data_IF_670239989486
#
_entry.id   IF_670239989486
#
_cell.length_a   1.000
_cell.length_b   1.000
_cell.length_c   1.000
_cell.angle_alpha   90.00
_cell.angle_beta   90.00
_cell.angle_gamma   90.00
#
_symmetry.space_group_name_H-M   'P 1'
#
loop_
_entity.id
_entity.type
_entity.pdbx_description
1 polymer ?
#
# COMPACT_ATOMS: atom_id res chain seq x y z
N UNK A 1 31.58 -33.96 34.83
CA UNK A 1 31.80 -32.62 33.98
C UNK A 1 31.55 -31.46 34.75
N UNK A 2 32.56 -30.80 35.64
CA UNK A 2 32.10 -29.94 36.33
C UNK A 2 31.95 -28.49 35.61
N UNK A 3 31.13 -27.86 35.81
CA UNK A 3 30.52 -26.69 35.38
C UNK A 3 31.55 -25.50 36.32
N UNK A 4 32.16 -24.98 35.47
CA UNK A 4 33.18 -24.06 35.86
C UNK A 4 32.14 -22.52 35.67
N UNK A 5 31.61 -22.24 37.06
CA UNK A 5 30.80 -21.11 37.30
C UNK A 5 31.88 -19.86 37.18
N UNK A 6 31.09 -19.33 35.91
CA UNK A 6 31.70 -18.23 35.53
C UNK A 6 31.78 -17.30 36.77
N UNK A 7 32.68 -16.71 37.29
CA UNK A 7 32.96 -15.72 38.78
C UNK A 7 31.64 -14.50 38.52
N UNK A 8 32.01 -14.45 37.07
CA UNK A 8 31.17 -12.99 36.81
C UNK A 8 30.10 -13.02 36.71
N UNK A 9 29.21 -14.14 36.54
CA UNK A 9 27.67 -14.31 36.46
C UNK A 9 27.67 -14.26 37.84
N UNK A 10 28.08 -14.74 38.86
CA UNK A 10 27.92 -15.01 40.46
C UNK A 10 27.75 -13.36 40.93
N UNK A 11 28.99 -12.84 40.66
CA UNK A 11 29.04 -11.23 41.46
C UNK A 11 27.67 -10.14 40.67
N UNK A 12 27.23 -10.64 39.36
CA UNK A 12 26.41 -9.63 39.01
C UNK A 12 25.00 -10.20 39.71
N UNK A 13 25.04 -11.58 39.88
CA UNK A 13 23.62 -12.36 40.54
C UNK A 13 23.71 -11.33 42.40
N UNK A 14 24.59 -11.34 42.53
CA UNK A 14 24.97 -10.95 43.97
C UNK A 14 24.64 -9.63 44.20
N UNK A 15 24.67 -8.65 42.98
CA UNK A 15 24.77 -6.99 43.16
C UNK A 15 23.46 -7.07 43.18
N UNK A 16 22.38 -7.58 42.25
CA UNK A 16 21.49 -7.55 42.10
C UNK A 16 20.45 -7.89 43.17
N UNK A 17 20.52 -9.05 44.18
CA UNK A 17 20.23 -9.45 44.94
C UNK A 17 19.94 -8.68 46.40
N UNK A 18 22.09 -7.52 46.33
CA UNK A 18 21.98 -6.66 47.23
C UNK A 18 21.25 -5.58 46.99
N UNK A 19 20.92 -4.95 46.02
CA UNK A 19 20.10 -3.65 45.67
C UNK A 19 18.66 -4.17 45.91
N UNK A 20 17.79 -5.14 45.59
CA UNK A 20 16.68 -5.81 45.38
C UNK A 20 16.51 -5.97 47.83
N UNK A 21 17.58 -6.03 48.45
CA UNK A 21 17.56 -6.73 49.64
C UNK A 21 17.12 -5.26 50.61
N UNK A 22 17.81 -4.12 49.58
CA UNK A 22 17.58 -2.55 50.74
C UNK A 22 16.52 -1.73 51.07
N UNK A 23 15.54 -2.77 50.15
CA UNK A 23 13.83 -1.53 49.85
C UNK A 23 12.91 -2.66 50.46
N UNK A 24 13.20 -3.57 51.21
CA UNK A 24 12.09 -4.36 52.21
C UNK A 24 11.35 -3.82 53.59
N UNK A 25 10.48 -2.87 52.98
CA UNK A 25 9.77 -1.74 54.22
C UNK A 25 8.48 -1.85 54.01
N UNK A 26 7.66 -2.65 53.39
CA UNK A 26 6.44 -2.58 52.74
C UNK A 26 5.48 -3.91 53.21
N UNK A 27 5.05 -4.14 54.40
CA UNK A 27 4.28 -4.85 54.71
C UNK A 27 2.63 -4.96 54.09
N UNK A 28 2.11 -6.02 54.33
CA UNK A 28 0.73 -6.07 53.64
C UNK A 28 0.17 -5.49 52.08
N UNK A 29 0.82 -6.47 51.09
CA UNK A 29 -0.06 -6.73 49.58
C UNK A 29 0.65 -8.30 49.14
N UNK A 30 -0.42 -8.88 48.44
CA UNK A 30 -0.45 -10.08 47.40
C UNK A 30 0.48 -10.04 47.16
N UNK A 31 1.07 -11.89 47.26
CA UNK A 31 2.70 -12.41 47.12
C UNK A 31 3.28 -11.18 45.49
N UNK A 32 4.48 -10.57 45.76
CA UNK A 32 4.93 -10.21 44.91
C UNK A 32 5.85 -11.20 44.27
N UNK A 33 6.41 -10.72 43.06
CA UNK A 33 7.20 -11.55 42.28
C UNK A 33 8.42 -12.42 43.16
N UNK A 34 9.10 -13.36 43.01
CA UNK A 34 9.80 -13.73 43.87
C UNK A 34 11.40 -13.31 43.13
N UNK A 35 12.38 -13.09 43.81
CA UNK A 35 13.67 -12.58 42.57
C UNK A 35 13.60 -13.31 42.45
N UNK A 36 14.31 -14.93 42.22
CA UNK A 36 14.33 -16.01 41.41
C UNK A 36 13.63 -15.79 40.41
N UNK A 37 12.17 -15.52 40.16
CA UNK A 37 11.33 -15.11 38.95
C UNK A 37 11.82 -14.32 38.44
N UNK A 38 11.85 -13.04 39.12
CA UNK A 38 12.36 -11.76 38.02
C UNK A 38 13.63 -12.03 37.52
N UNK A 39 14.73 -12.80 38.17
CA UNK A 39 15.81 -12.90 37.28
C UNK A 39 15.59 -14.16 36.15
N UNK A 40 15.06 -15.03 36.76
CA UNK A 40 14.48 -16.32 35.28
C UNK A 40 13.77 -15.92 33.96
N UNK A 41 13.00 -14.18 34.17
CA UNK A 41 12.66 -13.66 33.24
C UNK A 41 13.49 -13.12 32.89
N UNK A 42 14.24 -12.42 33.37
CA UNK A 42 14.98 -11.43 32.53
C UNK A 42 15.85 -12.33 31.48
N UNK A 43 16.71 -13.39 32.18
CA UNK A 43 17.28 -14.03 31.78
C UNK A 43 16.45 -15.36 30.26
N UNK A 44 15.62 -15.03 30.06
CA UNK A 44 14.64 -15.38 29.22
C UNK A 44 14.43 -17.17 29.42
N UNK A 45 15.10 -17.44 30.30
CA UNK A 45 14.81 -18.74 30.95
C UNK A 45 13.69 -19.53 31.45
N UNK A 46 12.70 -18.88 31.39
CA UNK A 46 10.89 -19.23 32.18
C UNK A 46 10.24 -19.83 30.46
N UNK A 47 9.41 -20.85 31.28
CA UNK A 47 8.77 -21.34 30.12
C UNK A 47 7.36 -19.89 29.53
N UNK A 48 7.12 -20.61 27.96
CA UNK A 48 5.83 -19.49 27.75
C UNK A 48 4.83 -19.09 28.54
N UNK A 49 4.49 -20.57 29.14
CA UNK A 49 3.33 -20.19 30.05
C UNK A 49 3.33 -19.34 31.05
N UNK A 50 4.56 -19.94 31.73
CA UNK A 50 4.87 -19.11 32.93
C UNK A 50 5.49 -17.08 32.77
N UNK A 51 6.05 -17.15 31.71
CA UNK A 51 5.72 -16.24 30.96
C UNK A 51 5.29 -14.95 30.71
N UNK A 52 3.81 -15.41 30.69
CA UNK A 52 2.64 -14.76 30.38
C UNK A 52 1.61 -14.18 31.85
N UNK A 53 2.08 -15.57 32.17
CA UNK A 53 1.25 -15.48 34.38
C UNK A 53 2.31 -14.12 34.91
N UNK A 54 3.79 -14.28 34.87
CA UNK A 54 4.65 -13.23 35.28
C UNK A 54 4.41 -11.32 34.55
N UNK A 55 4.08 -11.60 33.37
CA UNK A 55 3.94 -10.57 32.20
C UNK A 55 2.50 -9.91 32.98
N UNK A 56 1.01 -10.27 33.37
CA UNK A 56 0.40 -10.17 33.41
C UNK A 56 0.67 -9.63 35.12
N UNK A 57 1.25 -10.58 36.07
CA UNK A 57 1.65 -9.74 37.33
C UNK A 57 2.56 -8.34 36.93
N UNK A 58 2.93 -7.80 36.58
CA UNK A 58 4.13 -6.61 36.15
C UNK A 58 3.41 -5.98 35.68
N UNK A 59 1.87 -6.06 34.84
CA UNK A 59 1.08 -5.08 34.56
C UNK A 59 0.07 -4.68 35.60
N UNK A 60 -0.21 -5.80 36.79
CA UNK A 60 -0.96 -5.41 37.72
C UNK A 60 -0.34 -4.91 38.76
N UNK A 61 1.15 -4.72 39.41
CA UNK A 61 1.78 -4.61 40.52
C UNK A 61 2.74 -3.89 39.74
N UNK A 62 2.63 -2.27 40.10
CA UNK A 62 3.75 -1.13 39.47
C UNK A 62 5.19 -1.50 40.03
N UNK A 63 5.34 -2.19 41.61
CA UNK A 63 6.52 -2.27 42.33
C UNK A 63 7.58 -3.19 41.74
N UNK A 64 6.63 -4.39 41.17
CA UNK A 64 7.49 -5.26 40.85
C UNK A 64 8.32 -4.92 39.12
N UNK A 65 7.05 -3.80 38.38
CA UNK A 65 7.68 -3.40 37.41
C UNK A 65 8.81 -2.80 37.16
N UNK A 66 8.43 -1.69 38.31
CA UNK A 66 9.83 -0.95 38.13
C UNK A 66 11.23 -1.78 38.93
N UNK A 67 10.85 -2.67 39.95
CA UNK A 67 12.22 -3.90 39.96
C UNK A 67 12.71 -4.06 38.64
N UNK A 68 11.77 -5.04 37.60
CA UNK A 68 12.41 -5.58 36.52
C UNK A 68 12.90 -4.69 35.70
N UNK A 69 12.24 -3.34 35.46
CA UNK A 69 12.99 -2.24 34.97
C UNK A 69 14.47 -1.74 35.19
N UNK A 70 14.75 -1.94 36.25
CA UNK A 70 15.50 -1.49 37.13
C UNK A 70 16.97 -3.00 36.52
N UNK A 71 16.61 -3.85 37.03
CA UNK A 71 17.05 -5.34 36.90
C UNK A 71 17.44 -5.31 35.06
N UNK A 72 16.41 -4.88 34.33
CA UNK A 72 16.79 -5.03 32.96
C UNK A 72 17.75 -4.26 32.44
N UNK A 73 18.05 -2.59 32.74
CA UNK A 73 18.58 -1.84 32.43
C UNK A 73 19.90 -2.26 33.04
N UNK A 74 20.31 -2.95 34.09
CA UNK A 74 21.34 -3.55 33.99
C UNK A 74 22.28 -4.57 33.36
N UNK A 75 21.41 -5.37 32.78
CA UNK A 75 21.71 -6.05 31.62
C UNK A 75 22.33 -5.73 30.68
N UNK A 76 21.67 -4.67 30.07
CA UNK A 76 21.81 -3.52 28.65
C UNK A 76 23.41 -3.60 28.86
N UNK A 77 24.01 -2.91 29.98
CA UNK A 77 25.08 -2.00 29.93
C UNK A 77 26.28 -3.38 29.55
N UNK A 78 25.88 -4.19 30.04
CA UNK A 78 27.20 -5.60 30.63
C UNK A 78 27.17 -6.22 28.76
N UNK A 79 26.26 -6.14 27.74
CA UNK A 79 26.19 -6.73 26.37
C UNK A 79 26.96 -5.81 25.46
N UNK A 80 27.22 -4.26 25.38
CA UNK A 80 28.10 -3.88 24.95
C UNK A 80 29.59 -4.25 25.17
N UNK A 81 29.96 -4.97 26.03
CA UNK A 81 31.65 -4.63 26.69
C UNK A 81 32.01 -6.20 26.48
N UNK A 82 31.01 -7.46 25.70
CA UNK A 82 31.73 -8.83 25.47
C UNK A 82 31.14 -9.04 24.50
N UNK A 83 31.55 -8.95 23.03
CA UNK A 83 31.90 -9.93 22.24
C UNK A 83 32.94 -10.21 22.19
N UNK A 84 33.34 -10.90 22.94
CA UNK A 84 35.16 -12.13 23.23
C UNK A 84 34.59 -13.12 22.11
N UNK A 85 35.29 -12.28 20.49
CA UNK A 85 35.24 -13.44 19.98
C UNK A 85 35.54 -14.67 20.15
N UNK A 86 33.92 -15.80 20.28
CA UNK A 86 34.63 -17.19 20.27
C UNK A 86 34.98 -17.80 19.43
N UNK A 87 36.36 -18.03 19.85
CA UNK A 87 37.81 -18.87 18.90
C UNK A 87 37.20 -20.26 18.61
N UNK A 88 36.32 -19.86 17.38
CA UNK A 88 35.46 -21.32 16.45
C UNK A 88 36.89 -21.91 16.09
N UNK A 89 37.51 -22.75 16.14
CA UNK A 89 38.53 -23.58 15.38
C UNK A 89 38.13 -23.43 13.94
N UNK A 90 39.26 -23.27 13.36
CA UNK A 90 40.00 -23.62 12.06
C UNK A 90 39.09 -23.92 11.01
N UNK A 91 37.93 -25.10 10.72
CA UNK A 91 37.54 -25.50 9.92
C UNK A 91 36.61 -25.14 8.77
N UNK A 92 35.87 -23.52 8.84
CA UNK A 92 34.60 -23.24 8.68
C UNK A 92 35.04 -21.88 7.59
N UNK A 93 36.38 -21.33 7.58
CA UNK A 93 37.16 -20.22 7.03
C UNK A 93 36.98 -20.43 5.42
N UNK A 94 37.54 -21.60 5.06
CA UNK A 94 37.30 -21.70 3.40
C UNK A 94 35.91 -21.77 2.94
N UNK A 95 34.42 -22.13 3.50
CA UNK A 95 33.29 -22.00 3.10
C UNK A 95 32.39 -21.02 3.50
N UNK A 96 33.28 -19.94 4.16
CA UNK A 96 32.43 -18.71 5.47
C UNK A 96 32.01 -17.40 3.88
N UNK A 97 33.29 -17.39 2.77
CA UNK A 97 33.32 -16.41 1.59
C UNK A 97 32.38 -16.85 0.61
N UNK A 98 32.11 -17.86 0.37
CA UNK A 98 31.45 -18.12 -0.88
C UNK A 98 29.83 -18.18 -0.63
N UNK A 99 29.65 -18.63 0.87
CA UNK A 99 28.50 -18.71 1.45
C UNK A 99 27.84 -17.52 1.58
N UNK A 100 28.93 -16.74 2.01
CA UNK A 100 27.83 -15.58 2.93
C UNK A 100 27.34 -14.02 1.22
N UNK A 101 28.59 -15.01 0.31
CA UNK A 101 28.04 -13.90 -0.70
C UNK A 101 26.90 -14.49 -1.56
N UNK A 102 26.87 -15.43 -1.60
CA UNK A 102 24.81 -16.33 -1.86
C UNK A 102 23.73 -15.60 -1.16
N UNK A 103 24.29 -15.61 -0.22
CA UNK A 103 22.92 -15.09 1.09
C UNK A 103 22.80 -13.97 0.95
N UNK A 104 23.69 -12.85 0.19
CA UNK A 104 23.48 -11.59 0.15
C UNK A 104 23.01 -11.46 -1.01
N UNK A 105 22.81 -11.72 -2.72
CA UNK A 105 22.69 -11.63 -3.70
C UNK A 105 21.43 -12.15 -3.38
N UNK A 106 20.94 -13.37 -2.55
CA UNK A 106 19.34 -13.37 -2.60
C UNK A 106 18.52 -12.75 -1.68
N UNK A 107 19.30 -12.08 -0.27
CA UNK A 107 18.27 -11.04 -0.05
C UNK A 107 18.28 -9.80 -0.91
N UNK A 108 19.26 -9.21 -1.36
CA UNK A 108 18.85 -8.19 -2.53
C UNK A 108 18.21 -8.55 -3.73
N UNK A 109 17.91 -10.04 -3.77
CA UNK A 109 16.73 -10.17 -5.10
C UNK A 109 15.60 -10.31 -4.50
N UNK A 110 15.15 -11.06 -2.83
CA UNK A 110 14.13 -10.37 -2.64
C UNK A 110 13.64 -9.01 -1.45
N UNK A 111 14.77 -8.06 -1.62
CA UNK A 111 15.36 -6.94 -1.60
C UNK A 111 14.46 -6.00 -2.36
N UNK A 112 14.90 -6.20 -3.67
CA UNK A 112 14.10 -5.48 -5.00
C UNK A 112 13.00 -5.84 -5.63
N UNK A 113 12.45 -7.12 -5.03
CA UNK A 113 10.90 -7.74 -5.28
C UNK A 113 10.27 -7.21 -4.27
N UNK A 114 10.56 -7.04 -3.12
CA UNK A 114 9.97 -6.14 -2.12
C UNK A 114 9.80 -4.81 -2.37
N UNK A 115 10.67 -4.10 -2.74
CA UNK A 115 10.67 -2.40 -3.25
C UNK A 115 9.78 -2.32 -4.93
N UNK A 116 9.86 -3.23 -5.59
CA UNK A 116 8.91 -3.59 -6.58
C UNK A 116 7.61 -3.88 -6.60
N UNK A 117 7.25 -4.35 -5.55
CA UNK A 117 6.30 -5.01 -5.05
C UNK A 117 4.93 -3.54 -4.24
N UNK A 118 5.73 -3.20 -3.27
CA UNK A 118 5.63 -2.32 -1.91
C UNK A 118 5.63 -0.95 -2.82
N UNK A 119 6.80 0.00 -3.59
CA UNK A 119 6.71 1.06 -4.40
C UNK A 119 5.82 0.95 -5.59
N UNK A 120 4.91 -0.39 -6.25
CA UNK A 120 3.87 0.31 -7.21
C UNK A 120 3.04 1.54 -6.50
N UNK A 121 3.41 2.75 -7.90
CA UNK A 121 2.54 4.21 -7.77
C UNK A 121 1.45 3.75 -7.55
N UNK A 122 1.07 5.14 -6.32
CA UNK A 122 -0.43 5.07 -6.01
C UNK A 122 -0.99 5.22 -7.42
N UNK A 123 -2.30 4.47 -7.32
CA UNK A 123 -2.97 4.95 -9.16
C UNK A 123 -3.16 6.73 -8.66
N UNK A 124 -3.25 7.16 -7.84
CA UNK A 124 -3.73 8.90 -7.94
C UNK A 124 -2.46 9.39 -8.66
N UNK A 125 -1.45 9.30 -8.56
CA UNK A 125 -0.10 9.86 -8.84
C UNK A 125 0.05 9.50 -10.15
N UNK A 126 -0.14 7.88 -10.73
CA UNK A 126 0.28 7.74 -12.29
C UNK A 126 -0.63 8.27 -12.94
N UNK A 127 -2.08 8.22 -12.47
CA UNK A 127 -2.95 9.04 -13.84
C UNK A 127 -2.89 10.58 -13.59
N UNK A 128 -2.36 11.14 -12.35
CA UNK A 128 -1.89 12.91 -12.73
C UNK A 128 -1.26 13.17 -13.38
N UNK A 129 0.13 12.39 -13.06
CA UNK A 129 1.41 12.43 -14.41
C UNK A 129 1.06 12.06 -16.15
N UNK A 130 -0.32 10.95 -15.93
CA UNK A 130 -0.74 10.79 -17.29
C UNK A 130 -1.41 12.29 -17.71
N UNK A 131 -2.25 12.67 -17.09
CA UNK A 131 -2.23 14.21 -17.37
C UNK A 131 -1.50 15.30 -18.12
N UNK A 132 -0.59 14.79 -17.47
CA UNK A 132 0.45 15.71 -17.27
C UNK A 132 1.10 15.66 -18.57
N UNK A 133 1.37 14.43 -18.82
CA UNK A 133 2.14 14.16 -20.39
C UNK A 133 1.09 14.43 -21.44
N UNK A 134 -0.62 14.49 -21.16
CA UNK A 134 -1.29 14.46 -22.37
C UNK A 134 -1.40 15.78 -22.64
N UNK A 135 -1.12 17.16 -21.48
CA UNK A 135 -1.26 18.32 -21.87
C UNK A 135 -0.11 18.82 -22.48
N UNK A 136 1.07 18.61 -21.84
CA UNK A 136 2.59 18.57 -22.64
C UNK A 136 2.70 17.89 -23.85
N UNK A 137 1.54 16.72 -24.47
CA UNK A 137 1.70 16.50 -25.81
C UNK A 137 0.50 16.98 -26.62
N UNK A 138 0.03 18.00 -26.21
CA UNK A 138 -0.96 19.14 -26.81
C UNK A 138 -2.03 18.38 -26.94
N UNK A 139 -2.93 17.06 -25.93
CA UNK A 139 -3.68 16.98 -26.01
C UNK A 139 -4.70 17.53 -25.21
N UNK A 140 -5.51 18.40 -25.31
CA UNK A 140 -6.08 20.06 -25.29
C UNK A 140 -7.62 19.45 -25.99
N UNK A 141 -8.51 19.07 -25.39
CA UNK A 141 -9.86 19.31 -25.28
C UNK A 141 -10.73 20.72 -25.95
N UNK A 142 -9.57 21.61 -25.64
CA UNK A 142 -9.96 23.02 -25.97
C UNK A 142 -10.12 22.75 -27.60
N UNK A 143 -9.45 22.43 -29.00
CA UNK A 143 -9.79 22.44 -30.40
C UNK A 143 -11.02 21.70 -30.45
N UNK A 144 -11.72 20.60 -29.70
CA UNK A 144 -12.91 19.92 -29.87
C UNK A 144 -13.98 21.07 -30.13
N UNK A 145 -14.15 21.81 -28.92
CA UNK A 145 -14.67 23.32 -29.05
C UNK A 145 -14.68 23.77 -30.34
N UNK A 146 -15.17 23.29 -32.03
CA UNK A 146 -15.46 23.94 -32.24
C UNK A 146 -17.14 24.34 -31.52
N UNK A 147 -17.45 25.98 -31.87
CA UNK A 147 -18.29 26.65 -31.10
C UNK A 147 -19.82 25.94 -31.20
N UNK A 148 -19.94 24.34 -29.95
CA UNK A 148 -21.00 24.32 -30.20
C UNK A 148 -21.60 25.53 -29.60
N UNK A 149 -22.87 25.77 -30.50
CA UNK A 149 -23.56 27.54 -30.92
C UNK A 149 -23.87 27.55 -28.89
N UNK A 150 -23.49 28.50 -28.91
CA UNK A 150 -23.92 29.05 -27.37
C UNK A 150 -25.41 29.06 -26.64
N UNK A 151 -25.97 28.34 -27.44
CA UNK A 151 -27.08 27.72 -26.55
C UNK A 151 -27.28 26.73 -25.67
N UNK A 152 -27.41 27.11 -24.51
CA UNK A 152 -27.46 26.98 -22.79
C UNK A 152 -28.12 25.36 -22.63
N UNK A 153 -28.31 24.58 -23.39
CA UNK A 153 -28.62 23.17 -23.30
C UNK A 153 -27.45 21.82 -23.79
N UNK A 154 -26.72 21.90 -24.42
CA UNK A 154 -25.29 20.87 -24.71
C UNK A 154 -24.97 20.65 -23.74
N UNK A 155 -24.76 21.38 -22.34
CA UNK A 155 -24.05 20.65 -20.94
C UNK A 155 -25.20 19.30 -20.71
N UNK A 156 -26.46 19.37 -20.45
CA UNK A 156 -27.22 18.42 -20.82
C UNK A 156 -27.59 17.52 -21.34
N UNK A 157 -27.35 18.12 -23.27
CA UNK A 157 -27.03 17.34 -24.14
C UNK A 157 -25.28 16.44 -23.66
N UNK A 158 -24.61 16.38 -23.40
CA UNK A 158 -23.17 15.51 -22.75
C UNK A 158 -23.63 14.84 -21.65
N UNK A 159 -24.65 14.78 -20.76
CA UNK A 159 -25.15 13.93 -19.76
C UNK A 159 -25.89 13.01 -20.36
N UNK A 160 -27.18 13.72 -21.16
CA UNK A 160 -27.48 12.72 -21.91
C UNK A 160 -27.02 12.04 -22.97
N UNK A 161 -25.91 11.99 -23.82
CA UNK A 161 -25.38 11.04 -24.69
C UNK A 161 -24.74 10.17 -24.19
N UNK A 162 -24.37 10.71 -22.79
CA UNK A 162 -23.94 9.34 -22.33
C UNK A 162 -24.86 8.60 -21.25
N UNK A 163 -25.92 8.74 -21.37
CA UNK A 163 -27.18 8.28 -20.55
C UNK A 163 -27.08 8.60 -19.30
N UNK A 164 -26.36 9.94 -18.70
CA UNK A 164 -26.52 10.28 -17.41
C UNK A 164 -27.71 11.41 -16.95
N UNK A 165 -27.87 12.41 -18.35
CA UNK A 165 -28.96 12.87 -18.05
C UNK A 165 -30.45 12.56 -18.10
N UNK A 166 -31.20 12.31 -17.18
CA UNK A 166 -32.43 12.33 -16.94
C UNK A 166 -33.46 11.16 -16.89
N UNK A 167 -32.64 10.35 -16.77
CA UNK A 167 -33.79 8.91 -15.93
C UNK A 167 -33.64 9.26 -14.47
N UNK A 168 -35.23 9.20 -13.90
CA UNK A 168 -34.79 9.40 -12.60
C UNK A 168 -34.64 8.54 -11.37
N UNK A 169 -34.09 6.95 -12.14
CA UNK A 169 -33.43 6.49 -11.56
C UNK A 169 -31.40 6.73 -11.95
N UNK A 170 -31.34 7.97 -11.14
CA UNK A 170 -29.70 7.91 -10.30
C UNK A 170 -28.85 6.33 -10.27
N UNK A 171 -28.20 6.26 -10.34
CA UNK A 171 -27.16 4.94 -10.61
C UNK A 171 -26.95 4.31 -9.16
N UNK A 172 -27.62 3.38 -8.91
CA UNK A 172 -28.18 3.12 -7.65
C UNK A 172 -27.12 2.57 -6.76
N UNK A 173 -25.99 2.21 -7.79
CA UNK A 173 -24.50 1.61 -7.00
C UNK A 173 -23.46 3.11 -6.68
N UNK A 174 -22.89 2.76 -5.48
CA UNK A 174 -22.21 4.29 -5.27
C UNK A 174 -20.37 3.68 -6.25
N UNK A 175 -20.55 2.83 -6.86
CA UNK A 175 -19.08 2.41 -7.45
C UNK A 175 -19.65 2.93 -8.67
N UNK A 176 -20.57 3.13 -9.01
CA UNK A 176 -21.39 3.57 -10.24
C UNK A 176 -20.48 4.91 -10.39
N UNK A 177 -21.42 5.74 -9.43
CA UNK A 177 -21.68 6.97 -9.18
C UNK A 177 -19.90 7.51 -9.01
N UNK A 178 -19.60 6.44 -8.40
CA UNK A 178 -17.69 7.09 -8.00
C UNK A 178 -16.70 7.32 -9.52
N UNK A 179 -17.26 5.98 -10.33
CA UNK A 179 -17.03 6.02 -11.61
C UNK A 179 -17.05 7.35 -12.62
N UNK A 180 -18.98 7.33 -12.51
CA UNK A 180 -19.42 8.86 -13.23
C UNK A 180 -18.63 9.80 -12.97
N UNK A 181 -18.23 9.85 -11.49
CA UNK A 181 -17.83 11.20 -10.93
C UNK A 181 -16.25 11.08 -11.26
N UNK A 182 -15.73 10.40 -11.67
CA UNK A 182 -14.23 10.51 -11.58
C UNK A 182 -13.84 10.39 -13.52
N UNK A 183 -14.78 9.65 -13.97
CA UNK A 183 -14.78 10.11 -16.07
C UNK A 183 -15.12 11.68 -16.14
N UNK A 184 -15.99 12.61 -15.16
CA UNK A 184 -16.34 13.75 -15.20
C UNK A 184 -15.71 14.71 -15.04
N UNK A 185 -14.78 14.62 -13.88
CA UNK A 185 -13.70 15.24 -13.40
C UNK A 185 -12.49 14.96 -14.32
N UNK A 186 -12.11 13.87 -14.95
CA UNK A 186 -10.76 13.88 -15.92
C UNK A 186 -11.39 14.64 -17.07
N UNK A 187 -12.40 14.73 -17.55
CA UNK A 187 -13.26 15.52 -18.80
C UNK A 187 -13.13 17.42 -18.75
N UNK A 188 -13.76 17.55 -17.55
CA UNK A 188 -13.22 18.89 -16.94
C UNK A 188 -11.80 19.48 -16.82
N UNK A 189 -10.50 18.37 -15.97
CA UNK A 189 -9.78 18.73 -16.16
C UNK A 189 -8.77 18.83 -17.80
N UNK A 190 -9.53 18.30 -18.69
CA UNK A 190 -8.81 17.86 -19.95
C UNK A 190 -9.36 19.18 -20.05
N UNK A 191 -10.48 19.48 -20.33
CA UNK A 191 -10.90 20.87 -21.32
C UNK A 191 -10.66 22.52 -20.74
N UNK A 192 -10.88 22.53 -18.92
CA UNK A 192 -9.71 23.57 -18.29
C UNK A 192 -8.25 23.23 -18.09
N UNK A 193 -7.52 24.53 -18.46
CA UNK A 193 -5.73 24.36 -18.04
C UNK A 193 -5.51 23.24 -17.54
N UNK A 194 -4.36 23.17 -17.10
CA UNK A 194 -3.33 22.27 -16.17
C UNK A 194 -4.04 23.13 -14.62
N UNK A 195 -3.52 23.74 -14.60
CA UNK A 195 -4.25 24.76 -12.92
C UNK A 195 -5.16 23.64 -12.01
N UNK A 196 -6.02 22.54 -12.51
CA UNK A 196 -7.45 22.75 -11.80
C UNK A 196 -6.71 21.51 -11.17
N UNK A 197 -5.46 20.56 -12.02
CA UNK A 197 -4.70 19.16 -10.93
C UNK A 197 -4.46 19.34 -9.41
N UNK A 198 -4.22 21.13 -8.84
CA UNK A 198 -3.14 21.13 -7.95
C UNK A 198 -4.36 21.82 -6.37
N UNK A 199 -5.18 21.79 -6.82
CA UNK A 199 -5.98 21.63 -5.40
C UNK A 199 -7.38 21.14 -5.30
N UNK A 200 -7.11 19.79 -5.95
CA UNK A 200 -8.33 18.93 -5.58
C UNK A 200 -8.50 18.24 -4.26
N UNK A 201 -8.65 18.00 -3.12
CA UNK A 201 -8.77 16.70 -2.50
C UNK A 201 -9.51 15.74 -3.14
N UNK A 202 -8.38 14.59 -3.88
CA UNK A 202 -8.62 13.33 -4.86
C UNK A 202 -9.82 12.50 -3.71
N UNK A 203 -11.06 11.77 -4.07
CA UNK A 203 -11.33 10.38 -3.71
C UNK A 203 -10.92 9.69 -3.63
N UNK A 204 -10.22 8.70 -2.46
CA UNK A 204 -9.79 7.26 -2.38
C UNK A 204 -10.37 6.15 -2.95
N UNK A 205 -11.08 6.45 -4.11
CA UNK A 205 -12.03 5.47 -4.97
C UNK A 205 -11.07 4.91 -5.76
N UNK A 206 -10.86 4.00 -5.71
CA UNK A 206 -10.36 3.04 -7.38
C UNK A 206 -11.29 3.37 -8.37
N UNK A 207 -12.79 3.25 -8.16
CA UNK A 207 -13.26 3.58 -9.66
C UNK A 207 -13.60 4.89 -9.71
N UNK A 208 -13.10 6.01 -8.97
CA UNK A 208 -13.09 7.50 -9.66
C UNK A 208 -12.14 7.52 -10.26
N UNK A 209 -11.00 7.23 -9.83
CA UNK A 209 -9.72 6.57 -10.68
C UNK A 209 -10.03 6.08 -12.03
N UNK A 210 -10.86 5.09 -12.33
CA UNK A 210 -10.79 4.28 -13.37
C UNK A 210 -11.53 5.36 -14.24
N UNK A 211 -12.78 5.84 -13.57
CA UNK A 211 -13.23 6.98 -14.45
C UNK A 211 -12.62 7.97 -15.07
N UNK A 212 -11.42 8.44 -14.39
CA UNK A 212 -10.66 9.48 -14.92
C UNK A 212 -9.50 8.81 -16.16
N UNK A 213 -9.46 7.84 -16.14
CA UNK A 213 -8.31 7.44 -16.60
C UNK A 213 -9.37 6.65 -17.94
N UNK A 214 -10.69 6.46 -17.81
CA UNK A 214 -11.36 6.15 -19.36
C UNK A 214 -11.82 7.53 -19.88
N UNK A 215 -11.67 8.47 -19.09
CA UNK A 215 -11.73 9.97 -19.42
C UNK A 215 -10.63 10.90 -20.41
N UNK A 216 -9.77 9.72 -20.13
CA UNK A 216 -7.87 10.40 -20.77
C UNK A 216 -8.41 9.62 -22.17
N UNK A 217 -8.32 8.21 -21.88
CA UNK A 217 -8.64 7.56 -23.25
C UNK A 217 -9.35 7.72 -24.18
N UNK A 218 -10.90 8.40 -23.84
CA UNK A 218 -11.89 8.88 -24.79
C UNK A 218 -11.29 10.04 -25.62
N UNK A 219 -10.52 11.09 -24.44
CA UNK A 219 -10.04 12.31 -24.86
C UNK A 219 -9.17 12.00 -25.94
N UNK A 220 -8.18 11.12 -25.45
CA UNK A 220 -7.04 10.89 -26.65
C UNK A 220 -7.67 10.57 -28.04
N UNK A 221 -8.76 9.31 -27.93
CA UNK A 221 -9.17 9.00 -29.21
C UNK A 221 -9.81 9.85 -30.42
N UNK A 222 -10.08 11.26 -29.64
CA UNK A 222 -11.09 12.00 -30.16
C UNK A 222 -10.44 12.99 -30.61
N UNK A 223 -8.58 13.12 -29.81
CA UNK A 223 -7.94 14.28 -30.46
C UNK A 223 -7.49 14.08 -31.99
N UNK A 224 -7.26 14.90 -32.59
CA UNK A 224 -7.14 15.55 -34.12
C UNK A 224 -5.72 15.26 -34.33
N UNK A 225 -4.84 15.31 -33.03
CA UNK A 225 -3.22 15.47 -33.04
C UNK A 225 -2.82 14.23 -33.35
N UNK A 226 -1.72 13.76 -33.83
CA UNK A 226 -1.19 12.67 -33.17
C UNK A 226 -0.55 11.96 -32.01
N UNK A 227 -1.12 11.03 -31.44
CA UNK A 227 -0.59 11.17 -29.86
C UNK A 227 1.14 10.13 -30.44
N UNK A 228 1.72 10.48 -28.84
CA UNK A 228 2.92 9.63 -29.00
C UNK A 228 2.74 8.41 -28.21
N UNK A 229 3.64 7.48 -28.91
CA UNK A 229 3.43 5.84 -28.90
C UNK A 229 3.52 5.83 -27.71
N UNK A 230 4.90 6.78 -26.65
CA UNK A 230 4.92 6.46 -25.00
C UNK A 230 3.65 6.89 -24.46
N UNK A 231 2.99 7.69 -24.94
CA UNK A 231 1.98 8.20 -24.05
C UNK A 231 0.86 6.26 -24.15
N UNK A 232 0.51 5.52 -25.19
CA UNK A 232 -0.03 4.25 -24.75
C UNK A 232 0.58 3.37 -24.47
N UNK A 233 2.44 3.45 -23.89
CA UNK A 233 2.64 2.39 -23.48
C UNK A 233 2.45 2.79 -22.34
N UNK A 234 2.43 3.51 -21.27
CA UNK A 234 2.16 4.50 -20.33
C UNK A 234 0.70 3.98 -19.92
N UNK A 235 -0.40 3.94 -20.83
CA UNK A 235 -1.45 3.11 -20.44
C UNK A 235 -1.77 1.92 -20.37
N UNK A 236 -0.62 0.82 -21.03
CA UNK A 236 -0.72 -0.36 -21.02
C UNK A 236 -0.18 -0.60 -19.96
N UNK A 237 0.81 0.04 -18.73
CA UNK A 237 1.29 0.05 -17.08
C UNK A 237 -0.62 -0.02 -16.62
N UNK A 238 -0.87 1.15 -17.01
CA UNK A 238 -1.87 1.70 -16.20
C UNK A 238 -3.18 -0.05 -15.97
N UNK A 239 -3.26 0.08 -17.52
CA UNK A 239 -4.04 -1.55 -17.57
C UNK A 239 -3.69 -2.56 -17.02
N UNK A 240 -2.47 -2.92 -16.25
CA UNK A 240 -2.00 -4.33 -15.64
C UNK A 240 -2.42 -3.96 -14.30
N UNK A 241 -2.27 -2.37 -13.45
CA UNK A 241 -2.32 -1.92 -12.17
C UNK A 241 -4.01 -1.86 -12.35
N UNK A 242 -4.97 -1.44 -13.14
CA UNK A 242 -6.15 -1.48 -12.74
C UNK A 242 -7.36 -2.83 -12.97
N UNK A 243 -5.79 -3.74 -14.20
CA UNK A 243 -6.85 -5.50 -13.69
C UNK A 243 -6.62 -5.79 -12.50
N UNK A 244 -5.23 -5.49 -11.63
CA UNK A 244 -4.74 -6.22 -10.39
C UNK A 244 -5.65 -5.45 -9.51
N UNK A 245 -6.42 -4.65 -9.60
CA UNK A 245 -7.25 -3.80 -8.65
C UNK A 245 -8.54 -4.55 -8.47
N UNK A 246 -9.16 -4.40 -9.67
CA UNK A 246 -10.26 -4.72 -9.68
C UNK A 246 -10.76 -6.15 -9.99
N UNK A 247 -9.60 -7.63 -10.42
CA UNK A 247 -9.87 -8.59 -10.25
C UNK A 247 -9.73 -9.43 -9.00
N UNK A 248 -9.37 -8.49 -7.35
CA UNK A 248 -9.59 -8.46 -6.30
C UNK A 248 -10.95 -8.26 -6.18
N UNK A 249 -11.79 -7.00 -6.32
CA UNK A 249 -12.74 -6.33 -6.04
C UNK A 249 -13.93 -7.37 -6.97
N UNK A 250 -13.90 -8.15 -8.05
CA UNK A 250 -14.51 -8.72 -8.82
C UNK A 250 -15.01 -9.81 -8.30
N UNK A 251 -14.51 -10.52 -7.01
CA UNK A 251 -14.77 -11.85 -6.01
C UNK A 251 -16.31 -11.46 -5.67
N UNK A 252 -16.16 -10.12 -5.18
CA UNK A 252 -16.95 -9.79 -4.37
C UNK A 252 -18.71 -8.70 -5.25
N UNK A 253 -18.04 -7.55 -5.83
CA UNK A 253 -18.55 -6.91 -6.93
C UNK A 253 -18.82 -6.69 -8.41
N UNK A 254 -19.86 -7.07 -8.70
CA UNK A 254 -20.44 -7.57 -10.42
C UNK A 254 -20.08 -6.53 -10.89
N UNK A 255 -19.88 -4.99 -10.53
CA UNK A 255 -19.61 -4.02 -11.62
C UNK A 255 -18.08 -4.07 -11.73
N UNK A 256 -17.23 -4.34 -10.50
CA UNK A 256 -15.69 -4.76 -10.87
C UNK A 256 -15.46 -5.61 -12.19
N UNK A 257 -16.54 -6.74 -12.73
CA UNK A 257 -16.26 -8.16 -13.32
C UNK A 257 -16.44 -7.31 -14.67
N UNK A 258 -17.57 -6.36 -14.77
CA UNK A 258 -17.42 -5.41 -16.14
C UNK A 258 -16.54 -4.62 -16.35
N UNK A 259 -15.67 -4.01 -15.41
CA UNK A 259 -14.40 -3.17 -15.49
C UNK A 259 -13.56 -4.27 -16.17
N UNK A 260 -13.44 -5.37 -15.13
CA UNK A 260 -12.13 -6.07 -15.79
C UNK A 260 -11.83 -6.47 -17.45
N UNK A 261 -13.41 -7.03 -17.70
CA UNK A 261 -13.92 -7.44 -19.16
C UNK A 261 -13.21 -6.36 -19.88
N UNK A 262 -13.76 -4.90 -19.75
CA UNK A 262 -13.61 -4.10 -20.59
C UNK A 262 -12.08 -3.58 -20.82
N UNK A 263 -11.67 -3.46 -19.49
CA UNK A 263 -9.89 -3.36 -19.14
C UNK A 263 -9.32 -4.09 -20.10
N UNK A 264 -9.80 -5.72 -20.55
CA UNK A 264 -9.02 -6.38 -21.32
C UNK A 264 -9.05 -6.34 -23.17
N UNK A 265 -10.22 -5.86 -23.10
CA UNK A 265 -10.43 -5.62 -24.34
C UNK A 265 -9.68 -4.41 -24.94
N UNK A 266 -10.16 -3.82 -24.10
CA UNK A 266 -9.52 -2.11 -24.31
C UNK A 266 -7.63 -2.77 -24.80
N UNK A 267 -6.69 -3.06 -23.79
CA UNK A 267 -5.73 -3.73 -23.88
C UNK A 267 -5.32 -4.12 -24.97
N UNK A 268 -6.21 -5.22 -25.65
CA UNK A 268 -6.47 -5.78 -27.31
C UNK A 268 -6.28 -4.98 -28.51
N UNK A 269 -7.34 -3.75 -27.89
CA UNK A 269 -7.31 -2.99 -28.70
C UNK A 269 -5.43 -1.46 -28.83
N UNK A 270 -5.09 -1.44 -27.58
CA UNK A 270 -4.22 -0.30 -27.60
C UNK A 270 -2.87 -1.35 -28.00
N UNK A 271 -2.60 -2.65 -28.11
CA UNK A 271 -1.34 -3.02 -28.48
C UNK A 271 -1.49 -3.38 -29.63
N UNK A 272 -2.86 -3.57 -30.14
CA UNK A 272 -2.68 -3.80 -31.77
C UNK A 272 -2.27 -2.67 -32.54
N UNK A 273 -2.02 -0.85 -31.93
CA UNK A 273 -1.96 0.06 -32.15
C UNK A 273 -2.59 0.36 -33.50
N UNK A 274 -3.85 0.57 -33.40
CA UNK A 274 -4.74 0.93 -34.71
C UNK A 274 -5.51 1.49 -34.45
N UNK A 275 -6.20 2.40 -35.51
CA UNK A 275 -7.39 3.10 -35.71
C UNK A 275 -8.69 2.83 -34.50
N UNK A 276 -8.67 1.33 -35.19
CA UNK A 276 -9.79 0.54 -34.55
C UNK A 276 -10.23 1.06 -33.47
N UNK A 277 -8.51 0.72 -32.20
CA UNK A 277 -9.39 0.80 -30.89
C UNK A 277 -9.84 1.61 -30.21
N UNK A 278 -9.66 3.10 -31.00
CA UNK A 278 -10.59 4.23 -30.15
C UNK A 278 -12.35 4.31 -31.09
N UNK A 279 -12.31 3.12 -31.87
CA UNK A 279 -13.95 2.59 -32.03
C UNK A 279 -14.66 1.57 -30.70
N UNK A 280 -13.11 0.70 -30.39
CA UNK A 280 -13.63 -0.46 -29.49
C UNK A 280 -13.40 0.83 -28.42
N UNK A 281 -12.26 1.58 -28.05
CA UNK A 281 -12.56 2.33 -26.47
C UNK A 281 -14.10 3.19 -26.19
N UNK A 282 -14.82 3.75 -27.00
CA UNK A 282 -15.66 4.15 -27.77
C UNK A 282 -16.81 3.23 -27.02
N UNK A 283 -16.97 2.18 -27.72
CA UNK A 283 -17.98 1.31 -27.36
C UNK A 283 -17.59 0.85 -25.78
N UNK A 284 -16.64 0.33 -25.66
CA UNK A 284 -16.63 -0.20 -24.40
C UNK A 284 -16.88 1.04 -22.85
N UNK A 285 -16.90 1.77 -23.83
CA UNK A 285 -17.09 3.20 -22.29
C UNK A 285 -18.54 3.09 -22.35
N UNK A 286 -19.45 2.76 -23.43
CA UNK A 286 -20.89 2.47 -23.41
C UNK A 286 -21.71 1.45 -22.86
N UNK A 287 -20.64 0.29 -23.30
CA UNK A 287 -20.82 -0.88 -22.82
C UNK A 287 -20.83 -0.76 -20.67
N UNK A 288 -19.71 0.07 -20.74
CA UNK A 288 -19.10 0.37 -19.15
C UNK A 288 -20.72 1.25 -18.57
N UNK A 289 -21.10 1.98 -19.09
CA UNK A 289 -21.91 2.85 -18.31
C UNK A 289 -23.62 2.81 -18.96
N UNK A 290 -24.04 1.53 -19.58
CA UNK A 290 -24.99 0.87 -19.67
C UNK A 290 -25.14 -0.75 -18.19
N UNK A 291 -23.73 -0.92 -18.57
CA UNK A 291 -23.91 -2.10 -17.39
C UNK A 291 -24.00 -1.38 -16.32
N UNK A 292 -23.34 -0.41 -15.60
CA UNK A 292 -23.35 0.41 -14.68
C UNK A 292 -24.47 1.24 -14.04
N UNK A 293 -25.52 0.69 -14.51
CA UNK A 293 -26.92 1.93 -14.72
C UNK A 293 -27.92 0.92 -14.22
N UNK A 294 -27.66 -0.48 -14.81
CA UNK A 294 -28.69 -1.84 -14.75
C UNK A 294 -29.25 -2.01 -12.96
N UNK A 295 -30.13 -2.18 -12.99
CA UNK A 295 -30.91 -2.16 -11.02
C UNK A 295 -29.96 -4.02 -11.03
N UNK A 296 -29.40 -3.93 -10.06
CA UNK A 296 -29.17 -5.66 -9.73
C UNK A 296 -30.38 -6.09 -8.81
#
# INVERSE_FOLDING_TARGET
MVLKKNPQVFQNRLRALFALSIHKKHTDQKECLSVDEMAALIDGRITPQKRNILLSHLDACPSCYAEWLAAAAMVSDDEEAQCDPIKKDGFFRKYKNTFVSSMAVAAALILIVLLTIYHQPAVPSLINDQYKMAFDSGLSLTNLNSPIDSDTESSKSLFQFYGFGGSTNAPSSPFAQSFISGFQTGRIILMSSSELLKNSEEPKNDYFWAGRWFALLSSACESKGQIPDSFWEVQQKSIGLFRGIFNRHAKEESEAVILVRSIERINVGIVQKKSSSCQLIRWELNFILEGLNQPI
#
